data_IF_649989021247
#
_entry.id   IF_649989021247
#
_cell.length_a   1.000
_cell.length_b   1.000
_cell.length_c   1.000
_cell.angle_alpha   90.00
_cell.angle_beta   90.00
_cell.angle_gamma   90.00
#
_symmetry.space_group_name_H-M   'P 1'
#
loop_
_entity.id
_entity.type
_entity.pdbx_description
1 polymer ?
#
# COMPACT_ATOMS: atom_id res chain seq x y z
N UNK A 1 -14.41 19.41 8.76
CA UNK A 1 -15.08 18.79 7.95
C UNK A 1 -15.30 17.56 8.70
N UNK A 2 -16.24 16.63 8.77
CA UNK A 2 -16.72 15.24 8.52
C UNK A 2 -15.74 14.01 7.94
N UNK A 3 -15.10 13.38 8.29
CA UNK A 3 -14.82 12.05 7.68
C UNK A 3 -15.66 11.55 7.20
N UNK A 4 -15.89 11.32 5.81
CA UNK A 4 -16.84 10.20 5.06
C UNK A 4 -16.76 9.40 5.72
N UNK A 5 -17.41 8.43 5.67
CA UNK A 5 -17.60 6.37 6.34
C UNK A 5 -16.58 5.88 5.21
N UNK A 6 -16.41 4.99 5.81
CA UNK A 6 -15.47 4.31 4.87
C UNK A 6 -16.44 3.85 3.58
N UNK A 7 -15.43 3.77 2.17
CA UNK A 7 -16.37 2.91 1.21
C UNK A 7 -16.77 1.68 1.25
N UNK A 8 -18.23 1.28 0.99
CA UNK A 8 -18.66 -0.14 0.50
C UNK A 8 -17.39 -1.02 -0.38
N UNK A 9 -17.47 -2.81 -0.24
CA UNK A 9 -17.46 -3.37 -1.25
C UNK A 9 -17.50 -2.85 -2.43
N UNK A 10 -18.84 -2.50 -2.88
CA UNK A 10 -19.47 -2.55 -3.91
C UNK A 10 -18.79 -1.01 -4.88
N UNK A 11 -18.63 0.04 -3.86
CA UNK A 11 -18.30 1.40 -4.00
C UNK A 11 -16.75 0.76 -5.10
N UNK A 12 -15.93 -0.16 -3.88
CA UNK A 12 -14.12 0.17 -4.51
C UNK A 12 -14.69 -0.89 -5.46
N UNK A 13 -15.40 -1.56 -5.66
CA UNK A 13 -15.68 -2.61 -6.79
C UNK A 13 -15.58 -2.11 -8.21
N UNK A 14 -16.51 -1.08 -8.51
CA UNK A 14 -16.47 0.12 -9.20
C UNK A 14 -15.17 0.85 -9.86
N UNK A 15 -14.71 1.37 -8.57
CA UNK A 15 -13.29 1.82 -8.85
C UNK A 15 -12.49 0.77 -9.33
N UNK A 16 -12.66 0.02 -8.85
CA UNK A 16 -11.09 -0.92 -9.15
C UNK A 16 -11.28 -1.15 -10.73
N UNK A 17 -12.84 -1.83 -10.91
CA UNK A 17 -12.62 -1.82 -12.16
C UNK A 17 -12.10 -0.82 -13.03
N UNK A 18 -13.22 0.40 -12.93
CA UNK A 18 -12.72 1.45 -13.66
C UNK A 18 -11.34 1.88 -13.35
N UNK A 19 -10.47 1.75 -12.52
CA UNK A 19 -9.23 2.32 -12.60
C UNK A 19 -8.10 0.82 -13.41
N UNK A 20 -8.36 -0.14 -13.68
CA UNK A 20 -7.91 -1.16 -14.31
C UNK A 20 -8.10 -0.88 -15.92
N UNK A 21 -9.21 -0.65 -15.89
CA UNK A 21 -9.94 -0.40 -17.10
C UNK A 21 -8.73 0.72 -18.02
N UNK A 22 -8.97 2.07 -17.36
CA UNK A 22 -8.04 3.14 -17.66
C UNK A 22 -6.19 2.77 -17.43
N UNK A 23 -6.20 1.78 -16.81
CA UNK A 23 -4.56 1.59 -16.99
C UNK A 23 -4.44 0.32 -17.94
N UNK A 24 -5.44 -0.41 -18.89
CA UNK A 24 -5.55 -1.26 -19.93
C UNK A 24 -5.26 -2.93 -19.14
N UNK A 25 -5.73 -2.76 -18.00
CA UNK A 25 -5.75 -4.19 -17.54
C UNK A 25 -7.53 -4.17 -17.49
N UNK A 26 -7.35 -5.42 -18.60
CA UNK A 26 -8.55 -6.30 -19.01
C UNK A 26 -8.97 -7.57 -17.80
N UNK A 27 -10.04 -7.43 -16.92
CA UNK A 27 -10.05 -8.67 -16.23
C UNK A 27 -10.65 -9.61 -16.69
N UNK A 28 -11.45 -9.39 -18.08
CA UNK A 28 -12.12 -10.58 -18.72
C UNK A 28 -11.23 -11.41 -19.46
N UNK A 29 -10.03 -11.14 -19.26
CA UNK A 29 -8.65 -12.27 -20.18
C UNK A 29 -8.57 -13.54 -19.08
N UNK A 30 -9.33 -13.20 -17.83
CA UNK A 30 -9.10 -14.21 -15.76
C UNK A 30 -10.56 -15.14 -16.59
N UNK A 31 -10.05 -15.74 -15.50
CA UNK A 31 -11.45 -16.28 -15.41
C UNK A 31 -11.89 -16.07 -13.86
N UNK A 32 -13.55 -16.05 -14.34
CA UNK A 32 -14.07 -15.82 -13.39
C UNK A 32 -14.03 -15.95 -11.62
N UNK A 33 -14.05 -17.21 -11.36
CA UNK A 33 -13.44 -17.78 -10.41
C UNK A 33 -13.33 -19.05 -10.45
N UNK A 34 -12.40 -20.22 -10.55
CA UNK A 34 -11.22 -20.98 -10.83
C UNK A 34 -9.76 -21.16 -9.72
N UNK A 35 -10.34 -21.89 -8.88
CA UNK A 35 -9.56 -22.39 -7.78
C UNK A 35 -8.49 -23.02 -7.96
N UNK A 36 -8.46 -23.84 -9.96
CA UNK A 36 -7.23 -24.07 -10.05
C UNK A 36 -5.99 -23.35 -10.90
N UNK A 37 -6.92 -22.31 -11.28
CA UNK A 37 -6.33 -21.13 -12.47
C UNK A 37 -5.18 -20.49 -11.17
N UNK A 38 -3.90 -19.84 -11.58
CA UNK A 38 -3.48 -19.23 -10.49
C UNK A 38 -3.71 -18.00 -10.53
N UNK A 39 -4.77 -17.36 -11.20
CA UNK A 39 -5.58 -16.15 -10.56
C UNK A 39 -6.90 -16.09 -11.43
N UNK A 40 -7.74 -15.86 -10.81
CA UNK A 40 -8.88 -15.37 -11.48
C UNK A 40 -9.56 -13.73 -11.26
N UNK A 41 -10.56 -14.04 -11.62
CA UNK A 41 -11.49 -12.01 -11.31
C UNK A 41 -11.51 -12.15 -9.80
N UNK A 42 -12.42 -13.28 -9.10
CA UNK A 42 -12.88 -13.26 -7.76
C UNK A 42 -12.01 -12.57 -6.65
N UNK A 43 -10.18 -13.87 -6.93
CA UNK A 43 -9.24 -12.74 -6.28
C UNK A 43 -8.44 -11.82 -6.38
N UNK A 44 -8.42 -11.68 -7.77
CA UNK A 44 -7.34 -10.29 -7.91
C UNK A 44 -8.51 -8.95 -7.66
N UNK A 45 -10.26 -8.74 -7.80
CA UNK A 45 -11.02 -7.84 -6.64
C UNK A 45 -10.57 -8.06 -5.09
N UNK A 46 -10.83 -9.52 -4.47
CA UNK A 46 -10.08 -9.37 -3.32
C UNK A 46 -9.24 -9.08 -2.88
N UNK A 47 -7.69 -9.08 -3.75
CA UNK A 47 -6.79 -8.96 -3.35
C UNK A 47 -6.68 -7.08 -3.70
N UNK A 48 -7.40 -6.70 -4.54
CA UNK A 48 -7.67 -5.22 -4.81
C UNK A 48 -7.82 -4.31 -3.53
N UNK A 49 -9.15 -4.83 -3.04
CA UNK A 49 -9.75 -4.05 -2.01
C UNK A 49 -8.80 -4.37 -0.72
N UNK A 50 -8.33 -5.62 -0.28
CA UNK A 50 -7.03 -5.16 0.57
C UNK A 50 -6.50 -4.05 0.86
N UNK A 51 -5.39 -4.34 -0.40
CA UNK A 51 -4.41 -3.34 -1.20
C UNK A 51 -4.63 -1.97 -0.83
N UNK A 52 -6.40 -1.47 -1.22
CA UNK A 52 -6.79 -0.33 -0.90
C UNK A 52 -7.07 0.12 0.16
N UNK A 53 -7.79 -0.48 1.11
CA UNK A 53 -7.63 -0.64 2.63
C UNK A 53 -6.63 -0.61 3.49
N UNK A 54 -5.27 -1.26 2.75
CA UNK A 54 -4.34 -1.01 3.76
C UNK A 54 -3.53 0.07 3.31
N UNK A 55 -3.61 0.69 2.05
CA UNK A 55 -2.80 1.98 1.47
C UNK A 55 -3.33 3.33 2.43
N UNK A 56 -4.68 3.24 2.96
CA UNK A 56 -5.08 3.78 3.62
C UNK A 56 -4.48 4.18 5.10
N UNK A 57 -4.39 2.40 5.85
CA UNK A 57 -3.39 2.88 6.82
C UNK A 57 -2.16 3.39 6.93
N UNK A 58 -2.09 3.25 5.57
CA UNK A 58 -0.13 3.65 5.49
C UNK A 58 -0.08 5.01 5.25
N UNK A 59 -1.00 5.81 4.68
CA UNK A 59 -1.14 7.29 4.30
C UNK A 59 -1.77 8.04 5.84
N UNK A 60 -2.44 7.16 6.63
CA UNK A 60 -2.82 7.60 7.98
C UNK A 60 -1.24 7.34 9.15
N UNK A 61 -0.19 7.40 8.84
CA UNK A 61 0.88 6.62 9.54
C UNK A 61 1.79 7.90 9.71
N UNK A 62 1.73 8.00 11.04
CA UNK A 62 2.39 9.32 11.76
C UNK A 62 3.65 8.95 12.05
N UNK A 63 4.69 9.54 11.39
CA UNK A 63 5.61 9.15 12.35
C UNK A 63 6.37 9.85 13.85
N UNK A 64 6.68 8.81 14.47
CA UNK A 64 7.11 9.11 16.15
C UNK A 64 8.48 9.63 15.60
N UNK A 65 8.57 10.87 15.61
CA UNK A 65 9.97 11.53 15.71
C UNK A 65 11.08 10.86 16.82
N UNK A 66 10.54 10.60 17.82
CA UNK A 66 11.27 10.15 19.37
C UNK A 66 11.34 8.49 18.39
N UNK A 67 10.57 7.65 17.71
CA UNK A 67 11.58 6.16 17.57
C UNK A 67 12.97 6.52 16.59
N UNK A 68 13.97 5.93 17.28
CA UNK A 68 14.90 5.83 16.84
C UNK A 68 15.05 4.99 15.59
N UNK A 69 15.79 5.26 14.41
CA UNK A 69 15.79 5.09 13.44
C UNK A 69 16.77 3.45 13.59
N UNK A 70 16.39 2.48 13.50
CA UNK A 70 17.38 0.90 13.44
C UNK A 70 18.74 1.69 13.08
N UNK A 71 20.00 1.70 14.27
CA UNK A 71 21.05 2.58 14.24
C UNK A 71 21.88 1.19 13.29
N UNK A 72 22.25 0.64 11.96
CA UNK A 72 22.52 -0.17 11.62
C UNK A 72 24.28 -0.35 11.50
N UNK A 73 24.46 0.28 13.17
CA UNK A 73 26.35 0.21 13.23
C UNK A 73 26.55 1.93 13.14
N UNK A 74 27.63 2.33 14.03
CA UNK A 74 27.19 3.72 15.00
C UNK A 74 27.43 4.87 13.56
N UNK A 75 26.64 5.32 13.22
CA UNK A 75 26.87 6.50 12.68
C UNK A 75 27.68 7.41 13.19
N UNK A 76 28.84 7.67 12.89
CA UNK A 76 29.56 8.81 13.72
C UNK A 76 28.79 10.26 13.55
N UNK A 77 28.01 10.64 14.12
CA UNK A 77 27.38 11.50 14.67
C UNK A 77 28.52 13.01 14.91
N UNK A 78 29.76 12.22 14.78
CA UNK A 78 30.70 13.18 15.62
C UNK A 78 31.65 13.63 14.06
N UNK A 79 31.57 13.48 13.04
CA UNK A 79 31.95 14.11 11.77
C UNK A 79 31.60 15.25 11.54
N UNK A 80 30.99 15.87 12.01
CA UNK A 80 29.91 17.39 11.99
C UNK A 80 30.88 18.46 12.86
N UNK A 81 30.98 17.95 13.86
CA UNK A 81 31.20 18.66 14.90
C UNK A 81 32.85 18.18 15.32
N UNK A 82 34.15 19.25 14.91
CA UNK A 82 35.47 18.74 14.67
C UNK A 82 36.02 18.48 15.90
N UNK A 83 37.24 17.80 16.64
CA UNK A 83 38.37 17.81 15.23
C UNK A 83 38.71 15.94 15.55
N UNK A 84 38.88 15.53 14.51
CA UNK A 84 39.94 14.23 14.82
C UNK A 84 41.27 14.42 15.44
N UNK A 85 41.44 14.09 16.22
CA UNK A 85 42.86 13.79 16.85
C UNK A 85 43.56 12.77 16.44
N UNK A 86 44.93 12.15 16.16
CA UNK A 86 45.15 10.69 15.69
C UNK A 86 45.77 9.89 16.80
#
# INVERSE_FOLDING_TARGET
>A
MAIPPPPTDAELDVYIRTRFALIGIDLSTLPENDPSAPMDQARVMTNARSTIRQEVSYADYVPDQQAHAAVLYPAPMSIWTGAYQP
#
